data_IF_956377797258
#
_entry.id   IF_956377797258
#
_cell.length_a   1.000
_cell.length_b   1.000
_cell.length_c   1.000
_cell.angle_alpha   90.00
_cell.angle_beta   90.00
_cell.angle_gamma   90.00
#
_symmetry.space_group_name_H-M   'P 1'
#
loop_
_entity.id
_entity.type
_entity.pdbx_description
1 polymer ?
#
# COMPACT_ATOMS: atom_id res chain seq x y z
N UNK A 1 17.54 -5.84 0.76
CA UNK A 1 15.89 -5.71 -0.07
C UNK A 1 15.48 -6.67 -0.83
N UNK A 2 14.46 -7.15 -0.98
CA UNK A 2 14.19 -7.72 -1.79
C UNK A 2 13.78 -7.50 -3.18
N UNK A 3 13.98 -7.66 -4.18
CA UNK A 3 13.12 -7.31 -5.51
C UNK A 3 12.87 -8.44 -6.10
N UNK A 4 11.13 -8.80 -6.62
CA UNK A 4 10.51 -9.75 -7.10
C UNK A 4 9.25 -9.44 -7.75
N UNK A 5 9.10 -10.55 -8.35
CA UNK A 5 8.10 -10.63 -10.04
C UNK A 5 8.09 -10.14 -10.91
N UNK A 6 7.87 -9.68 -11.68
CA UNK A 6 7.94 -9.28 -13.32
C UNK A 6 9.72 -8.71 -13.32
N UNK A 7 10.56 -9.36 -12.64
CA UNK A 7 11.81 -9.58 -13.17
C UNK A 7 12.55 -10.57 -13.57
N UNK A 8 13.45 -10.49 -14.47
CA UNK A 8 14.56 -11.16 -14.75
C UNK A 8 15.25 -12.31 -14.00
N UNK A 9 15.97 -11.81 -12.72
CA UNK A 9 16.45 -12.67 -11.78
C UNK A 9 15.84 -11.76 -10.42
N UNK A 10 14.88 -12.50 -9.80
CA UNK A 10 14.15 -12.14 -8.51
C UNK A 10 15.47 -12.14 -7.30
N UNK A 11 15.39 -11.67 -6.80
CA UNK A 11 16.96 -11.48 -5.87
C UNK A 11 16.99 -10.80 -4.35
N UNK A 12 17.52 -10.97 -3.60
CA UNK A 12 17.81 -10.43 -2.52
C UNK A 12 19.16 -9.61 -2.30
N UNK A 13 18.73 -8.24 -2.28
CA UNK A 13 20.39 -7.44 -2.77
C UNK A 13 20.92 -6.65 -1.53
N UNK A 14 21.92 -6.29 -1.14
CA UNK A 14 22.35 -5.31 -0.22
C UNK A 14 22.86 -3.84 -0.95
N UNK A 15 21.87 -2.82 -0.49
CA UNK A 15 21.85 -1.35 -1.38
C UNK A 15 22.23 -0.35 -0.46
N UNK A 16 23.32 0.73 -1.00
CA UNK A 16 22.99 1.78 0.56
C UNK A 16 21.41 2.66 -0.09
N UNK A 17 21.19 3.19 1.23
CA UNK A 17 20.42 4.53 1.19
C UNK A 17 20.32 5.36 0.61
N UNK A 18 19.82 5.91 -0.49
CA UNK A 18 19.46 6.63 -1.29
C UNK A 18 19.47 6.36 -3.16
N UNK A 19 20.04 5.40 -3.06
CA UNK A 19 20.17 4.09 -4.70
C UNK A 19 18.30 4.86 -5.06
N UNK A 20 18.27 5.08 -6.30
CA UNK A 20 17.06 4.62 -7.13
C UNK A 20 16.47 3.69 -7.36
N UNK A 21 15.04 3.00 -7.03
CA UNK A 21 14.38 2.05 -7.72
C UNK A 21 14.82 1.35 -8.67
N UNK A 22 14.92 2.22 -9.77
CA UNK A 22 15.73 1.81 -10.99
C UNK A 22 17.24 1.34 -11.23
N UNK A 23 17.91 1.94 -10.19
CA UNK A 23 18.88 1.03 -9.94
C UNK A 23 19.51 -0.16 -9.21
N UNK A 24 17.99 -0.32 -8.27
CA UNK A 24 17.82 -1.88 -8.02
C UNK A 24 17.56 -2.60 -8.91
N UNK A 25 16.35 -2.27 -9.33
CA UNK A 25 15.70 -3.43 -10.55
C UNK A 25 16.67 -3.52 -11.43
N UNK A 26 17.69 -2.68 -12.48
CA UNK A 26 18.96 -2.93 -12.65
C UNK A 26 19.77 -4.09 -12.29
N UNK A 27 19.91 -4.53 -10.98
CA UNK A 27 20.75 -5.07 -10.73
C UNK A 27 20.27 -6.68 -10.26
N UNK A 28 18.76 -6.78 -10.76
CA UNK A 28 18.03 -7.38 -10.99
C UNK A 28 17.77 -7.62 -12.25
N UNK A 29 18.73 -7.64 -13.06
CA UNK A 29 18.62 -8.08 -14.60
C UNK A 29 17.59 -7.47 -15.33
N UNK A 30 16.72 -6.10 -14.55
CA UNK A 30 15.99 -5.39 -15.32
C UNK A 30 14.62 -5.88 -15.45
N UNK A 31 13.58 -5.45 -16.24
CA UNK A 31 11.81 -5.95 -15.65
C UNK A 31 11.99 -6.39 -17.43
N UNK A 32 10.64 -8.08 -17.10
CA UNK A 32 10.15 -8.43 -18.02
C UNK A 32 9.08 -7.89 -18.59
N UNK A 33 8.73 -6.59 -18.05
CA UNK A 33 7.50 -6.33 -18.84
C UNK A 33 8.01 -4.67 -19.09
N UNK A 34 7.13 -4.54 -20.31
CA UNK A 34 7.10 -2.93 -21.01
C UNK A 34 6.90 -2.06 -20.17
N UNK A 35 5.60 -1.79 -19.20
CA UNK A 35 5.02 -1.19 -18.60
C UNK A 35 5.53 -1.20 -16.82
N UNK A 36 6.13 -1.41 -16.01
CA UNK A 36 6.44 -1.41 -15.24
C UNK A 36 6.08 -0.62 -14.08
N UNK A 37 5.25 -1.10 -12.89
CA UNK A 37 4.72 -0.40 -11.81
C UNK A 37 5.62 -1.01 -10.57
N UNK A 38 6.42 0.10 -10.29
CA UNK A 38 7.28 -0.76 -9.15
C UNK A 38 6.04 -0.10 -7.52
N UNK A 39 6.02 -1.47 -7.25
CA UNK A 39 5.45 -1.64 -5.60
C UNK A 39 6.30 -1.27 -4.85
N UNK A 40 6.31 -0.89 -3.60
CA UNK A 40 7.26 -0.02 -2.88
C UNK A 40 6.54 -1.27 -1.34
N UNK A 41 7.32 -1.91 -1.36
CA UNK A 41 6.67 -2.80 -0.15
C UNK A 41 6.52 -4.05 -0.06
N UNK A 42 5.18 -4.52 0.45
CA UNK A 42 4.46 -5.94 0.15
C UNK A 42 3.45 -4.82 -0.45
N UNK A 43 2.22 -6.36 -1.11
CA UNK A 43 1.12 -6.03 -1.12
C UNK A 43 -0.27 -5.61 -1.09
N UNK A 44 -0.08 -5.57 0.19
CA UNK A 44 -0.83 -5.05 1.36
C UNK A 44 -0.56 -3.62 1.95
N UNK A 45 0.54 -3.29 2.02
CA UNK A 45 0.34 -2.17 2.89
C UNK A 45 1.65 -1.25 2.07
N UNK A 46 2.25 -1.58 0.86
CA UNK A 46 2.87 -1.22 -0.17
C UNK A 46 2.43 -0.06 -0.76
N UNK A 47 3.30 1.13 -1.26
CA UNK A 47 2.32 1.92 -1.66
C UNK A 47 3.31 1.90 -3.61
N UNK A 48 2.17 2.50 -4.79
CA UNK A 48 3.09 2.56 -5.74
C UNK A 48 4.29 3.52 -5.58
N UNK A 49 5.12 3.34 -6.30
CA UNK A 49 6.33 4.25 -6.47
C UNK A 49 6.72 4.51 -7.69
N UNK A 50 8.11 5.68 -8.07
CA UNK A 50 8.35 5.71 -9.76
C UNK A 50 9.97 4.80 -9.13
N UNK A 51 10.49 4.96 -10.26
CA UNK A 51 11.80 4.11 -10.67
C UNK A 51 12.92 5.42 -9.83
N UNK A 52 12.39 6.47 -9.49
CA UNK A 52 13.21 7.56 -9.30
C UNK A 52 13.47 7.65 -7.94
N UNK A 53 12.08 7.07 -7.39
CA UNK A 53 12.35 7.09 -5.62
C UNK A 53 13.36 6.46 -5.24
N UNK A 54 13.96 7.21 -4.18
CA UNK A 54 15.14 6.72 -3.30
C UNK A 54 14.40 5.60 -2.51
N UNK A 55 15.73 4.97 -2.28
CA UNK A 55 15.58 3.40 -0.64
C UNK A 55 15.56 4.27 -0.02
N UNK A 56 14.82 3.91 0.99
CA UNK A 56 15.04 4.40 2.23
C UNK A 56 15.39 2.95 3.43
N UNK A 57 15.32 3.33 4.43
CA UNK A 57 15.31 2.61 5.55
C UNK A 57 14.37 1.49 6.01
N UNK A 58 13.08 1.87 5.35
CA UNK A 58 11.68 1.29 5.77
C UNK A 58 11.42 0.28 4.26
N UNK A 59 11.96 0.76 3.34
CA UNK A 59 12.08 -0.09 1.96
C UNK A 59 12.60 -1.60 2.14
N UNK A 60 11.51 -2.52 2.33
CA UNK A 60 11.87 -3.69 2.65
C UNK A 60 12.09 -4.41 1.08
N UNK A 61 10.88 -4.13 0.07
CA UNK A 61 10.87 -4.72 -0.95
C UNK A 61 10.25 -3.96 -2.12
N UNK A 62 10.76 -4.44 -3.58
CA UNK A 62 10.27 -3.71 -4.48
C UNK A 62 9.96 -5.05 -5.23
N UNK A 63 8.28 -4.51 -5.83
CA UNK A 63 7.72 -5.47 -6.68
C UNK A 63 7.36 -5.05 -7.71
N UNK A 64 7.96 -5.67 -8.75
CA UNK A 64 7.48 -5.35 -10.25
C UNK A 64 6.20 -5.71 -10.53
N UNK A 65 5.46 -5.08 -10.70
CA UNK A 65 4.63 -5.71 -11.44
C UNK A 65 3.73 -4.80 -12.83
N UNK A 66 2.87 -5.41 -14.25
CA UNK A 66 2.40 -4.80 -14.77
C UNK A 66 1.16 -4.13 -14.23
N UNK A 67 1.23 -3.23 -15.03
CA UNK A 67 -0.15 -1.93 -14.97
C UNK A 67 -1.73 -2.53 -14.44
N UNK A 68 -1.52 -3.65 -15.51
CA UNK A 68 -3.11 -4.65 -15.44
C UNK A 68 -3.16 -5.52 -14.48
N UNK A 69 -2.24 -5.52 -12.98
CA UNK A 69 -2.28 -6.17 -12.31
C UNK A 69 -3.26 -5.92 -11.38
N UNK A 70 -3.72 -6.99 -10.84
CA UNK A 70 -5.21 -6.86 -9.95
C UNK A 70 -4.60 -5.63 -8.67
N UNK A 71 -3.65 -6.21 -8.13
CA UNK A 71 -3.09 -5.55 -6.85
C UNK A 71 -2.88 -3.77 -7.59
N UNK A 72 -2.58 -3.52 -8.70
CA UNK A 72 -1.83 -1.98 -9.05
C UNK A 72 -3.33 -1.42 -9.21
N UNK A 73 -4.38 -2.33 -9.91
CA UNK A 73 -5.63 -1.43 -10.40
C UNK A 73 -6.36 -0.95 -8.96
N UNK A 74 -6.51 -2.20 -7.94
CA UNK A 74 -7.04 -2.20 -6.87
C UNK A 74 -6.82 -0.47 -5.77
N UNK A 75 -4.99 -0.34 -6.40
CA UNK A 75 -4.37 0.99 -5.38
C UNK A 75 -4.89 1.99 -5.88
N UNK A 76 -4.54 2.26 -7.66
CA UNK A 76 -5.21 3.26 -8.35
C UNK A 76 -6.65 3.70 -8.50
N UNK A 77 -7.49 2.91 -7.70
CA UNK A 77 -8.95 2.74 -7.85
C UNK A 77 -9.34 4.15 -6.37
N UNK A 78 -10.07 4.84 -7.25
CA UNK A 78 -10.76 5.86 -5.99
C UNK A 78 -11.52 5.38 -4.70
N UNK A 79 -11.28 5.58 -3.91
CA UNK A 79 -12.05 5.88 -2.60
C UNK A 79 -13.52 5.40 -2.74
N UNK A 80 -14.14 6.02 -3.75
CA UNK A 80 -15.88 6.34 -3.63
C UNK A 80 -16.41 5.04 -3.53
N UNK A 81 -15.65 3.92 -4.35
CA UNK A 81 -16.26 2.27 -4.40
C UNK A 81 -16.36 1.82 -2.86
N UNK A 82 -15.24 2.34 -2.10
CA UNK A 82 -14.91 1.68 -0.66
C UNK A 82 -15.61 2.23 0.37
N UNK A 83 -15.97 3.55 0.23
CA UNK A 83 -16.57 4.55 0.81
C UNK A 83 -18.37 3.80 0.72
N UNK A 84 -18.93 3.69 -0.40
CA UNK A 84 -20.60 2.83 -0.79
C UNK A 84 -20.37 1.52 0.21
N UNK A 85 -19.44 0.85 -0.41
CA UNK A 85 -19.11 -0.40 -0.02
C UNK A 85 -19.14 -0.47 2.03
N UNK A 86 -18.22 0.34 2.44
CA UNK A 86 -18.12 0.44 4.07
C UNK A 86 -19.63 1.17 4.46
N UNK A 87 -20.44 2.12 3.63
CA UNK A 87 -21.65 2.37 4.02
C UNK A 87 -22.84 1.10 3.88
N UNK A 88 -22.50 0.17 2.85
CA UNK A 88 -23.46 -0.79 2.92
C UNK A 88 -23.24 -2.15 4.02
N UNK A 89 -21.75 -2.34 4.37
CA UNK A 89 -21.47 -3.46 5.88
C UNK A 89 -21.80 -2.89 6.72
N UNK A 90 -21.39 -2.25 7.46
CA UNK A 90 -21.34 -1.44 8.64
C UNK A 90 -22.48 -1.37 9.27
N UNK A 91 -22.76 -2.34 10.09
CA UNK A 91 -23.83 -2.66 10.71
C UNK A 91 -24.01 -1.48 12.43
N UNK A 92 -22.86 -1.21 12.30
CA UNK A 92 -22.28 -0.15 14.13
C UNK A 92 -22.32 -0.81 14.57
N UNK A 93 -22.03 -1.61 14.89
CA UNK A 93 -21.95 -2.68 16.18
C UNK A 93 -20.63 -2.28 16.73
N UNK A 94 -19.47 -0.90 16.74
CA UNK A 94 -19.03 -0.87 17.55
C UNK A 94 -17.25 -1.54 17.77
N UNK A 95 -17.61 -2.88 17.10
CA UNK A 95 -16.46 -4.14 17.42
C UNK A 95 -15.00 -3.81 17.19
N UNK A 96 -15.21 -2.80 15.89
CA UNK A 96 -13.78 -1.99 15.19
C UNK A 96 -13.31 -0.94 16.42
N UNK A 97 -13.70 -0.60 17.21
CA UNK A 97 -13.22 0.22 18.12
C UNK A 97 -12.93 -0.31 19.44
N UNK A 98 -13.93 -1.57 20.03
CA UNK A 98 -13.52 -2.45 21.34
C UNK A 98 -12.37 -3.25 20.87
N UNK A 99 -11.97 -3.66 19.61
CA UNK A 99 -10.94 -4.63 19.20
C UNK A 99 -9.37 -3.41 18.79
N UNK A 100 -10.07 -2.37 18.61
CA UNK A 100 -8.80 -1.47 18.45
C UNK A 100 -7.34 -1.44 19.49
N UNK A 101 -6.78 -2.16 19.46
CA UNK A 101 -5.33 -1.83 19.78
C UNK A 101 -5.06 -0.56 20.72
N UNK A 102 -4.76 0.20 19.39
CA UNK A 102 -4.46 1.92 19.89
C UNK A 102 -5.63 2.44 20.49
N UNK A 103 -6.79 2.33 19.95
CA UNK A 103 -7.69 2.53 21.11
C UNK A 103 -8.22 2.23 22.58
N UNK A 104 -7.49 0.90 23.42
CA UNK A 104 -7.46 0.26 24.21
C UNK A 104 -5.72 0.91 25.00
N UNK A 105 -5.28 1.30 24.04
CA UNK A 105 -3.59 1.73 24.37
C UNK A 105 -4.41 3.21 25.02
N UNK A 106 -5.59 3.91 24.79
CA UNK A 106 -5.65 5.36 25.34
C UNK A 106 -5.15 6.27 24.28
N UNK A 107 -5.05 5.83 22.55
CA UNK A 107 -4.97 7.21 21.80
C UNK A 107 -6.04 7.37 21.37
N UNK A 108 -6.76 8.72 21.18
CA UNK A 108 -8.10 9.03 20.55
C UNK A 108 -8.24 8.96 19.40
N UNK A 109 -8.20 7.63 19.51
CA UNK A 109 -8.96 6.64 17.74
C UNK A 109 -9.86 6.17 18.14
N UNK A 110 -10.84 6.30 17.32
CA UNK A 110 -12.49 5.80 16.99
C UNK A 110 -12.84 5.58 15.91
N UNK A 111 -12.53 3.94 15.93
CA UNK A 111 -12.81 3.37 14.42
C UNK A 111 -13.87 3.51 13.92
N UNK A 112 -14.93 2.91 14.87
CA UNK A 112 -16.28 3.34 14.81
C UNK A 112 -17.06 4.06 14.33
N UNK A 113 -16.58 5.43 15.00
CA UNK A 113 -16.91 7.21 14.78
C UNK A 113 -16.56 7.16 13.52
N UNK A 114 -15.22 7.20 13.12
CA UNK A 114 -15.02 7.18 11.76
C UNK A 114 -15.65 6.70 10.57
N UNK A 115 -15.88 5.42 10.71
CA UNK A 115 -16.65 4.62 9.92
C UNK A 115 -18.16 5.11 9.86
N UNK A 116 -18.73 5.77 10.82
CA UNK A 116 -20.25 6.38 10.91
C UNK A 116 -20.01 7.78 10.38
N UNK A 117 -18.66 8.10 10.64
CA UNK A 117 -18.64 9.83 9.53
C UNK A 117 -18.49 9.94 8.42
N UNK A 118 -17.54 8.80 7.64
CA UNK A 118 -17.25 8.50 6.43
C UNK A 118 -18.80 7.52 5.61
N UNK A 119 -19.36 6.91 6.41
CA UNK A 119 -20.99 6.42 6.04
C UNK A 119 -21.81 7.46 5.26
N UNK A 120 -21.80 8.54 6.27
CA UNK A 120 -22.71 9.80 6.11
C UNK A 120 -22.00 11.02 5.42
N UNK A 121 -20.51 10.95 4.73
CA UNK A 121 -19.66 11.81 3.86
C UNK A 121 -19.73 13.22 5.06
N UNK A 122 -19.58 12.44 6.48
CA UNK A 122 -19.16 13.93 7.07
C UNK A 122 -17.77 13.66 7.81
N UNK A 123 -16.77 14.16 6.61
CA UNK A 123 -15.52 14.48 7.24
C UNK A 123 -15.10 15.23 7.73
N UNK A 124 -16.13 16.07 8.19
CA UNK A 124 -16.02 17.03 9.88
C UNK A 124 -15.47 16.50 10.85
N UNK A 125 -16.11 15.28 11.10
CA UNK A 125 -16.15 14.61 12.39
C UNK A 125 -15.79 13.06 12.55
N UNK A 126 -14.48 13.30 11.17
CA UNK A 126 -13.46 12.14 11.68
C UNK A 126 -12.26 12.38 12.25
#
# INVERSE_FOLDING_TARGET
MSVVAEVNHPVTVKVPLGCTMDDVVAQAGGTTVKDPVYFIGGPMMGRIGKGSDPVTKTTNAILVLPKDHLIVQKKMRTSAIDLKRAASICCQCNTCTDLCPRNNLGHPIDPARFMRAASNQDFQRC
#
